data_IF_641356973338
#
_entry.id   IF_641356973338
#
_cell.length_a   1.000
_cell.length_b   1.000
_cell.length_c   1.000
_cell.angle_alpha   90.00
_cell.angle_beta   90.00
_cell.angle_gamma   90.00
#
_symmetry.space_group_name_H-M   'P 1'
#
loop_
_entity.id
_entity.type
_entity.pdbx_description
1 polymer ?
#
# COMPACT_ATOMS: atom_id res chain seq x y z
N UNK A 1 1.39 -8.38 -18.57
CA UNK A 1 0.13 -8.23 -16.98
C UNK A 1 -1.15 -8.98 -17.77
N UNK A 2 -1.69 -10.40 -17.56
CA UNK A 2 -2.87 -10.54 -18.31
C UNK A 2 -3.85 -9.79 -18.30
N UNK A 3 -4.10 -9.32 -17.10
CA UNK A 3 -5.23 -8.66 -16.86
C UNK A 3 -5.24 -7.44 -17.67
N UNK A 4 -4.49 -6.71 -17.92
CA UNK A 4 -4.04 -5.19 -19.44
C UNK A 4 -3.95 -5.89 -20.42
N UNK A 5 -3.44 -7.17 -20.70
CA UNK A 5 -3.40 -7.62 -22.00
C UNK A 5 -5.28 -7.90 -22.47
N UNK A 6 -5.67 -8.51 -21.55
CA UNK A 6 -7.65 -8.68 -21.42
C UNK A 6 -8.32 -6.97 -22.13
N UNK A 7 -7.66 -5.79 -21.73
CA UNK A 7 -8.23 -4.76 -21.66
C UNK A 7 -8.05 -4.20 -23.07
N UNK A 8 -6.04 -4.56 -23.47
CA UNK A 8 -6.01 -4.40 -24.73
C UNK A 8 -7.11 -5.25 -26.06
N UNK A 9 -7.08 -6.16 -25.08
CA UNK A 9 -8.21 -7.28 -26.92
C UNK A 9 -9.31 -6.96 -26.23
N UNK A 10 -9.89 -6.00 -25.66
CA UNK A 10 -11.72 -5.27 -25.71
C UNK A 10 -12.15 -6.58 -24.78
N UNK A 11 -11.57 -7.27 -24.04
CA UNK A 11 -12.23 -8.66 -23.62
C UNK A 11 -12.72 -8.41 -22.39
N UNK A 12 -12.45 -6.76 -21.59
CA UNK A 12 -13.58 -6.09 -20.75
C UNK A 12 -13.38 -4.74 -21.48
N UNK A 13 -14.20 -3.98 -20.25
CA UNK A 13 -14.01 -2.50 -20.80
C UNK A 13 -13.31 -1.53 -19.51
N UNK A 14 -12.84 -2.16 -18.50
CA UNK A 14 -12.73 -1.80 -17.71
C UNK A 14 -11.46 -2.48 -16.35
N UNK A 15 -10.17 -2.32 -15.95
CA UNK A 15 -9.64 -3.06 -15.41
C UNK A 15 -9.92 -2.52 -13.62
N UNK A 16 -10.75 -2.97 -12.54
CA UNK A 16 -10.50 -2.95 -11.07
C UNK A 16 -10.43 -3.64 -10.32
N UNK A 17 -9.07 -3.55 -9.99
CA UNK A 17 -8.35 -4.93 -9.40
C UNK A 17 -7.05 -4.78 -8.59
N UNK A 18 -7.30 -3.23 -8.52
CA UNK A 18 -5.85 -2.99 -6.93
C UNK A 18 -4.90 -2.45 -7.57
N UNK A 19 -4.94 -2.36 -9.36
CA UNK A 19 -3.78 -1.69 -10.00
C UNK A 19 -3.18 -0.40 -9.95
N UNK A 20 -2.24 -0.07 -9.17
CA UNK A 20 -1.21 0.90 -9.16
C UNK A 20 -1.10 1.59 -10.24
N UNK A 21 -1.32 3.36 -10.41
CA UNK A 21 -1.46 4.19 -11.87
C UNK A 21 0.15 4.54 -12.07
N UNK A 22 0.89 3.62 -12.31
CA UNK A 22 2.05 3.40 -12.24
C UNK A 22 2.19 4.43 -13.65
N UNK A 23 3.30 5.48 -13.92
CA UNK A 23 3.69 6.51 -15.01
C UNK A 23 3.53 5.95 -16.36
N UNK A 24 4.09 4.45 -16.79
CA UNK A 24 4.56 3.86 -17.56
C UNK A 24 2.76 2.99 -18.13
N UNK A 25 1.89 3.14 -16.95
CA UNK A 25 0.71 2.62 -17.15
C UNK A 25 -0.67 4.32 -17.51
N UNK A 26 -0.12 5.08 -16.99
CA UNK A 26 -0.69 6.29 -17.17
C UNK A 26 -0.28 6.85 -18.67
N UNK A 27 0.64 6.68 -19.41
CA UNK A 27 1.27 7.23 -20.63
C UNK A 27 0.38 6.27 -21.53
N UNK A 28 0.17 4.67 -21.40
CA UNK A 28 -0.50 3.98 -22.43
C UNK A 28 -2.24 3.94 -21.90
N UNK A 29 -2.80 4.10 -21.27
CA UNK A 29 -3.99 3.44 -20.60
C UNK A 29 -4.64 5.12 -20.08
N UNK A 30 -5.80 5.35 -20.34
CA UNK A 30 -6.67 6.33 -19.19
C UNK A 30 -6.97 5.81 -18.30
N UNK A 31 -6.51 6.67 -17.04
CA UNK A 31 -6.95 6.15 -16.02
C UNK A 31 -7.83 6.96 -14.49
N UNK A 32 -8.48 6.32 -13.75
CA UNK A 32 -9.54 7.15 -13.03
C UNK A 32 -8.55 7.73 -12.04
N UNK A 33 -9.71 8.93 -11.39
CA UNK A 33 -9.00 8.95 -9.86
C UNK A 33 -8.91 7.86 -9.47
N UNK A 34 -8.10 8.33 -7.58
CA UNK A 34 -7.93 6.58 -7.22
C UNK A 34 -8.99 6.76 -6.61
N UNK A 35 -9.39 5.43 -6.18
CA UNK A 35 -10.64 4.71 -5.48
C UNK A 35 -9.99 4.15 -4.00
N UNK A 36 -8.61 3.72 -4.01
CA UNK A 36 -8.36 3.03 -2.60
C UNK A 36 -6.72 3.40 -2.67
N UNK A 37 -6.15 3.32 -1.26
CA UNK A 37 -4.87 3.23 -1.20
C UNK A 37 -4.42 2.02 -0.54
N UNK A 38 -3.12 1.57 -0.45
CA UNK A 38 -2.75 0.37 0.12
C UNK A 38 -1.26 0.67 0.69
N UNK A 39 -1.57 1.23 1.80
CA UNK A 39 -0.33 2.22 2.49
C UNK A 39 0.52 1.31 2.87
N UNK A 40 1.93 1.39 3.05
CA UNK A 40 2.72 0.37 3.96
C UNK A 40 3.43 1.11 5.21
N UNK A 41 3.46 0.23 6.16
CA UNK A 41 3.74 0.72 7.05
C UNK A 41 5.11 0.15 7.86
N UNK A 42 5.66 1.18 8.44
CA UNK A 42 7.03 0.09 9.75
C UNK A 42 6.47 -0.35 10.43
N UNK A 43 6.86 -2.28 10.83
CA UNK A 43 6.72 -2.61 12.03
C UNK A 43 7.93 -3.00 12.70
N UNK A 44 7.91 -2.50 14.20
CA UNK A 44 9.42 -3.03 14.60
C UNK A 44 8.58 -3.83 15.93
N UNK A 45 9.59 -4.31 16.78
CA UNK A 45 9.22 -5.37 18.44
C UNK A 45 8.76 -4.03 19.12
N UNK A 46 7.46 -4.66 19.43
CA UNK A 46 6.74 -3.94 20.28
C UNK A 46 6.84 -3.09 22.03
N UNK A 47 8.58 -3.50 21.54
CA UNK A 47 9.29 -2.88 23.04
C UNK A 47 10.12 -1.79 22.64
N UNK A 48 10.31 -1.87 21.62
CA UNK A 48 10.92 -0.69 20.50
C UNK A 48 10.74 0.52 20.69
N UNK A 49 11.89 1.30 21.33
CA UNK A 49 11.27 2.77 21.71
C UNK A 49 12.31 3.41 21.00
N UNK A 50 12.96 3.04 20.06
CA UNK A 50 14.63 4.00 19.39
C UNK A 50 13.87 4.02 17.75
N UNK A 51 13.22 3.16 17.15
CA UNK A 51 12.60 3.41 15.59
C UNK A 51 11.33 4.08 15.53
N UNK A 52 11.12 4.88 15.34
CA UNK A 52 9.64 5.81 15.47
C UNK A 52 9.06 6.45 14.31
N UNK A 53 10.35 5.89 12.92
CA UNK A 53 9.91 7.15 11.42
C UNK A 53 10.84 5.85 10.73
N UNK A 54 10.31 6.10 9.28
CA UNK A 54 11.53 5.91 8.42
C UNK A 54 12.71 6.17 8.17
N UNK A 55 12.85 7.12 8.97
CA UNK A 55 14.23 8.42 8.72
C UNK A 55 14.85 7.51 9.80
N UNK A 56 14.52 6.90 10.95
CA UNK A 56 15.16 5.77 11.83
C UNK A 56 15.84 4.43 11.47
N UNK A 57 15.49 4.14 10.19
CA UNK A 57 16.00 3.16 9.78
C UNK A 57 17.27 2.88 9.10
N UNK A 58 17.72 4.32 9.10
CA UNK A 58 19.29 4.18 8.42
C UNK A 58 20.47 3.29 9.24
N UNK A 59 21.13 2.18 8.21
CA UNK A 59 22.22 1.72 9.00
C UNK A 59 21.85 0.38 9.59
N UNK A 60 19.86 0.26 10.05
CA UNK A 60 19.42 -0.54 10.40
C UNK A 60 19.15 -2.15 9.73
N UNK A 61 18.74 -3.24 9.91
CA UNK A 61 18.31 -4.37 9.13
C UNK A 61 16.91 -4.30 8.71
N UNK A 62 16.28 -4.52 7.91
CA UNK A 62 14.67 -4.98 7.73
C UNK A 62 14.61 -6.44 7.16
N UNK A 63 13.51 -6.50 7.66
CA UNK A 63 13.08 -8.30 7.09
C UNK A 63 12.15 -8.09 5.59
N UNK A 64 13.09 -8.07 4.90
CA UNK A 64 12.31 -7.58 3.49
C UNK A 64 12.67 -8.43 2.19
N UNK A 65 12.19 -8.78 1.42
CA UNK A 65 12.78 -9.13 -0.22
C UNK A 65 13.47 -7.66 -0.44
N UNK A 66 14.66 -7.48 -1.05
CA UNK A 66 15.60 -6.78 -1.25
C UNK A 66 15.11 -5.97 -3.10
N UNK A 67 14.11 -7.10 -3.85
CA UNK A 67 13.66 -6.63 -4.96
C UNK A 67 12.21 -6.45 -4.63
N UNK A 68 11.14 -6.19 -3.78
CA UNK A 68 9.96 -5.98 -3.25
C UNK A 68 10.07 -3.99 -3.33
N UNK A 69 8.99 -3.88 -3.09
CA UNK A 69 8.50 -2.14 -3.09
C UNK A 69 8.94 -1.86 -1.61
N UNK A 70 8.15 -3.37 -0.87
CA UNK A 70 8.44 -2.65 0.82
C UNK A 70 10.12 -2.70 0.88
N UNK A 71 10.98 -3.86 0.54
CA UNK A 71 12.12 -4.02 0.85
C UNK A 71 13.15 -2.16 0.07
N UNK A 72 12.26 -1.96 -1.22
CA UNK A 72 13.10 -1.02 -1.96
C UNK A 72 12.75 0.36 -1.16
N UNK A 73 11.65 0.45 -0.59
CA UNK A 73 10.83 1.75 0.59
C UNK A 73 12.15 1.46 1.92
N UNK A 74 11.98 0.38 2.03
CA UNK A 74 13.08 0.65 3.68
C UNK A 74 14.97 0.50 2.92
N UNK A 75 15.25 0.18 1.61
CA UNK A 75 16.73 0.32 1.42
C UNK A 75 16.69 2.31 0.92
N UNK A 76 15.80 2.61 0.63
CA UNK A 76 15.56 4.42 0.62
C UNK A 76 15.89 5.18 1.48
N UNK A 77 15.25 4.25 2.90
CA UNK A 77 15.98 4.93 4.09
C UNK A 77 17.14 4.65 5.02
N UNK A 78 18.22 4.25 4.06
CA UNK A 78 19.61 3.77 4.38
C UNK A 78 19.38 2.28 5.19
N UNK A 79 18.47 1.58 5.29
CA UNK A 79 18.47 0.18 5.69
C UNK A 79 19.25 -0.98 4.63
N UNK A 80 19.68 -1.87 5.52
CA UNK A 80 20.21 -3.62 4.45
C UNK A 80 18.83 -4.09 4.76
N UNK A 81 18.61 -5.41 4.10
CA UNK A 81 17.44 -6.16 3.96
C UNK A 81 17.77 -7.45 4.19
N UNK A 82 17.28 -8.36 4.86
CA UNK A 82 17.23 -9.54 4.89
C UNK A 82 16.02 -10.46 4.18
N UNK A 83 16.06 -11.48 3.20
CA UNK A 83 14.85 -11.63 2.89
C UNK A 83 14.08 -12.72 4.04
N UNK A 84 12.85 -12.60 3.71
CA UNK A 84 11.93 -13.68 4.73
C UNK A 84 10.22 -12.93 4.26
N UNK A 85 9.53 -13.60 4.06
CA UNK A 85 7.83 -13.53 4.05
C UNK A 85 7.42 -12.81 5.80
N UNK A 86 6.15 -12.76 5.66
CA UNK A 86 5.26 -12.11 6.17
C UNK A 86 5.28 -12.51 7.69
N UNK A 87 5.37 -13.87 7.86
CA UNK A 87 5.17 -14.70 9.23
C UNK A 87 6.98 -14.25 9.50
N UNK A 88 7.76 -14.92 9.24
CA UNK A 88 9.26 -14.94 9.43
C UNK A 88 9.74 -13.63 9.87
N UNK A 89 9.56 -12.74 9.05
CA UNK A 89 9.83 -10.97 9.40
C UNK A 89 8.91 -10.81 10.74
N UNK A 90 7.89 -10.86 11.01
CA UNK A 90 7.11 -10.83 12.27
C UNK A 90 8.08 -11.32 13.73
N UNK A 91 8.41 -13.00 12.88
CA UNK A 91 9.08 -14.08 14.91
C UNK A 91 10.39 -13.36 14.36
N UNK A 92 11.38 -13.17 13.33
CA UNK A 92 12.08 -12.34 13.60
C UNK A 92 12.47 -11.00 14.24
N UNK A 93 11.57 -9.94 14.02
CA UNK A 93 11.19 -8.72 14.90
C UNK A 93 10.79 -8.98 16.36
N UNK A 94 9.83 -10.67 16.72
CA UNK A 94 9.50 -10.54 18.01
C UNK A 94 11.04 -11.35 18.78
N UNK A 95 11.76 -11.70 18.48
CA UNK A 95 12.80 -12.27 19.10
C UNK A 95 14.21 -11.11 18.62
N UNK A 96 13.87 -9.63 18.45
CA UNK A 96 14.94 -8.70 17.41
C UNK A 96 16.07 -9.22 17.10
N UNK A 97 15.79 -10.18 15.91
CA UNK A 97 16.78 -10.19 15.05
C UNK A 97 17.27 -8.88 14.16
N UNK A 98 16.26 -8.68 13.69
CA UNK A 98 16.44 -7.50 12.59
C UNK A 98 15.47 -5.89 13.51
N UNK A 99 15.66 -5.14 13.20
CA UNK A 99 14.85 -3.71 13.45
C UNK A 99 13.48 -3.49 12.63
N UNK A 100 13.30 -4.06 11.94
CA UNK A 100 12.21 -3.48 11.15
C UNK A 100 11.52 -4.18 9.49
N UNK A 101 10.64 -3.92 9.79
CA UNK A 101 10.02 -4.68 9.16
C UNK A 101 9.04 -3.75 8.16
N UNK A 102 8.86 -3.53 6.44
CA UNK A 102 7.84 -2.59 6.22
C UNK A 102 7.06 -3.71 4.94
N UNK A 103 5.47 -3.63 5.51
CA UNK A 103 4.65 -3.76 4.71
C UNK A 103 3.00 -3.30 4.61
N UNK A 104 2.47 -3.73 4.17
CA UNK A 104 1.09 -3.30 3.95
C UNK A 104 0.33 -3.08 5.06
N UNK A 105 -0.60 -1.58 5.54
CA UNK A 105 -0.75 -1.72 6.83
C UNK A 105 -2.24 -2.91 7.01
N UNK A 106 -2.91 -2.84 5.50
CA UNK A 106 -4.02 -4.37 5.88
C UNK A 106 -3.22 -5.62 6.28
N UNK A 107 -2.49 -5.77 5.84
CA UNK A 107 -1.53 -7.45 5.94
C UNK A 107 -1.12 -7.77 7.36
N UNK A 108 -0.44 -5.96 7.79
CA UNK A 108 0.19 -6.19 9.36
C UNK A 108 -1.33 -6.51 10.20
N UNK A 109 -1.97 -5.55 10.49
CA UNK A 109 -3.30 -5.46 10.86
C UNK A 109 -3.68 -6.64 11.16
N UNK A 110 -4.16 -7.27 9.83
CA UNK A 110 -4.48 -8.96 9.97
C UNK A 110 -3.96 -10.20 10.45
N UNK A 111 -2.47 -9.66 10.42
CA UNK A 111 -1.50 -10.71 11.01
C UNK A 111 -1.47 -10.25 12.68
N UNK A 112 -1.54 -9.03 12.93
CA UNK A 112 -1.78 -8.77 14.65
C UNK A 112 -3.16 -9.24 15.19
N UNK A 113 -4.45 -9.16 14.44
CA UNK A 113 -5.47 -9.59 15.04
C UNK A 113 -5.27 -11.40 15.11
N UNK A 114 -4.74 -11.58 14.26
CA UNK A 114 -4.73 -13.92 14.36
C UNK A 114 -3.17 -13.77 15.29
N UNK A 115 -2.44 -12.90 15.61
CA UNK A 115 -1.82 -13.39 16.30
C UNK A 115 -0.92 -12.63 17.49
N UNK A 116 -2.02 -12.45 18.17
CA UNK A 116 -2.09 -11.40 19.63
C UNK A 116 -1.17 -11.85 20.14
N UNK A 117 -0.12 -12.97 20.35
CA UNK A 117 1.02 -13.35 20.73
C UNK A 117 2.54 -12.96 20.58
N UNK A 118 2.15 -12.23 19.07
CA UNK A 118 3.46 -11.73 18.76
C UNK A 118 3.60 -10.18 19.07
N UNK A 119 4.66 -9.98 19.91
CA UNK A 119 5.36 -8.60 20.68
C UNK A 119 5.53 -7.55 19.21
N UNK A 120 4.54 -7.07 18.45
CA UNK A 120 5.02 -6.08 17.47
C UNK A 120 4.03 -4.95 17.31
N UNK A 121 5.13 -3.93 17.35
CA UNK A 121 3.79 -2.84 16.99
C UNK A 121 4.08 -1.85 15.75
N UNK A 122 3.25 -1.25 14.98
CA UNK A 122 3.42 -0.49 14.26
C UNK A 122 4.24 0.89 14.35
N UNK A 123 5.10 1.15 14.08
CA UNK A 123 6.08 2.32 14.47
C UNK A 123 5.57 3.75 13.32
N UNK A 124 5.27 3.69 12.14
CA UNK A 124 5.25 4.43 11.22
C UNK A 124 4.60 3.98 9.94
N UNK A 125 3.74 4.85 9.51
CA UNK A 125 2.86 4.85 7.94
C UNK A 125 3.73 5.71 7.17
N UNK A 126 4.21 4.72 6.01
CA UNK A 126 4.79 5.44 4.81
C UNK A 126 3.63 6.76 4.24
N UNK A 127 4.79 7.70 4.10
CA UNK A 127 3.88 9.06 3.33
C UNK A 127 4.55 9.02 2.21
N UNK A 128 4.42 8.80 0.71
CA UNK A 128 5.61 9.12 -0.60
C UNK A 128 5.21 10.19 -0.76
N UNK A 129 6.03 10.67 -1.28
CA UNK A 129 6.00 11.66 -1.76
C UNK A 129 5.09 11.96 -3.40
N UNK A 130 4.53 13.50 -3.41
CA UNK A 130 3.70 13.65 -4.17
C UNK A 130 3.81 12.96 -6.06
N UNK A 131 4.59 12.44 -6.68
CA UNK A 131 5.46 11.77 -7.56
C UNK A 131 5.52 10.46 -7.54
N UNK A 132 5.06 9.88 -5.95
CA UNK A 132 4.90 8.55 -5.70
C UNK A 132 4.00 7.91 -5.01
N UNK A 133 3.36 8.61 -4.99
CA UNK A 133 1.82 8.17 -4.73
C UNK A 133 1.29 7.09 -5.21
N UNK A 134 1.40 7.00 -6.81
CA UNK A 134 1.38 5.55 -7.61
C UNK A 134 1.53 4.52 -6.77
N UNK A 135 2.54 4.40 -5.78
CA UNK A 135 3.13 2.92 -5.37
C UNK A 135 1.99 2.98 -4.24
N UNK A 136 1.38 3.64 -3.45
CA UNK A 136 0.53 3.08 -2.74
C UNK A 136 -1.16 3.15 -3.69
N UNK A 137 -1.35 3.96 -4.51
CA UNK A 137 -2.84 4.24 -4.98
C UNK A 137 -3.49 3.27 -5.55
N UNK A 138 -4.51 2.90 -5.59
CA UNK A 138 -5.40 1.85 -7.02
C UNK A 138 -6.46 2.74 -7.86
N UNK A 139 -6.39 2.86 -8.76
CA UNK A 139 -7.17 3.42 -10.34
C UNK A 139 -7.63 2.50 -11.00
N UNK A 140 -8.61 2.99 -11.71
CA UNK A 140 -9.53 1.51 -12.96
C UNK A 140 -9.03 2.43 -13.94
N UNK A 141 -8.56 1.61 -14.92
CA UNK A 141 -7.44 1.56 -16.04
C UNK A 141 -8.95 1.43 -17.28
N UNK A 142 -8.55 2.17 -17.93
CA UNK A 142 -9.86 1.75 -19.41
C UNK A 142 -8.65 1.93 -20.64
N UNK A 143 -8.99 1.73 -21.72
CA UNK A 143 -8.18 2.07 -23.31
C UNK A 143 -8.44 3.78 -23.26
N UNK A 144 -7.41 3.91 -24.04
CA UNK A 144 -7.70 5.64 -24.28
C UNK A 144 -8.75 5.95 -25.00
N UNK A 145 -9.05 5.37 -25.58
CA UNK A 145 -10.30 5.74 -26.18
C UNK A 145 -11.14 6.20 -25.74
N UNK A 146 -11.08 5.12 -24.38
CA UNK A 146 -12.83 5.10 -23.78
C UNK A 146 -12.58 6.33 -22.43
N UNK A 147 -11.76 7.54 -22.47
CA UNK A 147 -11.73 8.95 -21.78
C UNK A 147 -12.44 9.34 -21.20
N UNK A 148 -14.11 9.31 -21.97
CA UNK A 148 -15.56 9.53 -21.43
C UNK A 148 -16.14 9.20 -20.40
N UNK A 149 -15.59 7.77 -20.73
CA UNK A 149 -16.22 6.70 -18.92
C UNK A 149 -15.14 6.43 -18.37
N UNK A 150 -13.96 7.08 -18.45
CA UNK A 150 -13.35 7.06 -17.04
C UNK A 150 -13.28 8.45 -16.43
N UNK A 151 -13.39 9.64 -17.24
CA UNK A 151 -13.77 10.34 -16.83
C UNK A 151 -15.04 10.85 -15.62
N UNK A 152 -16.38 9.89 -16.21
CA UNK A 152 -17.76 9.94 -15.80
C UNK A 152 -17.17 8.79 -14.53
N UNK A 153 -16.68 7.67 -14.16
CA UNK A 153 -16.17 6.75 -13.43
C UNK A 153 -15.04 8.05 -11.85
N UNK A 154 -14.39 8.86 -12.77
CA UNK A 154 -13.76 8.96 -11.73
C UNK A 154 -14.65 10.75 -11.19
N UNK A 155 -15.39 10.87 -11.95
CA UNK A 155 -16.42 12.09 -11.27
C UNK A 155 -17.19 11.32 -10.00
N UNK A 156 -17.77 9.94 -10.05
CA UNK A 156 -18.41 9.40 -9.27
C UNK A 156 -17.37 8.74 -7.86
N UNK A 157 -16.01 8.50 -8.12
CA UNK A 157 -15.51 8.73 -7.27
C UNK A 157 -15.19 9.05 -6.48
N UNK A 158 -14.97 10.33 -7.13
CA UNK A 158 -15.04 11.99 -5.86
C UNK A 158 -16.12 12.01 -5.61
N UNK A 159 -17.00 11.87 -5.92
CA UNK A 159 -18.27 12.21 -4.91
C UNK A 159 -18.56 10.78 -3.26
N UNK A 160 -17.95 9.30 -4.47
CA UNK A 160 -17.66 8.82 -2.92
C UNK A 160 -17.01 8.70 -1.79
N UNK A 161 -15.91 9.85 -2.03
CA UNK A 161 -14.69 10.23 -1.26
C UNK A 161 -15.81 11.02 -0.45
N UNK A 162 -15.84 12.28 -0.99
CA UNK A 162 -16.73 13.48 -0.40
C UNK A 162 -17.54 13.08 0.55
N UNK A 163 -18.07 12.10 -0.10
CA UNK A 163 -19.75 11.60 0.85
C UNK A 163 -19.25 10.54 1.91
N UNK A 164 -17.98 10.37 1.93
CA UNK A 164 -17.24 9.15 2.86
C UNK A 164 -17.78 8.17 2.88
N UNK A 165 -18.64 7.13 1.26
CA UNK A 165 -19.04 6.28 1.11
C UNK A 165 -17.47 5.05 1.23
N UNK A 166 -16.66 5.57 0.07
CA UNK A 166 -15.45 4.92 -0.03
C UNK A 166 -14.50 4.64 1.74
N UNK A 167 -14.58 5.31 2.18
CA UNK A 167 -14.27 5.43 3.55
C UNK A 167 -14.96 4.28 4.47
N UNK A 168 -15.73 4.51 4.13
CA UNK A 168 -17.20 3.50 4.86
C UNK A 168 -17.04 2.33 5.02
N UNK A 169 -16.84 1.71 3.27
CA UNK A 169 -16.86 0.19 2.75
C UNK A 169 -15.02 -0.19 3.28
N UNK A 170 -14.28 0.70 3.16
CA UNK A 170 -13.30 0.57 4.01
C UNK A 170 -12.95 -0.08 5.24
N UNK A 171 -13.88 1.23 6.31
CA UNK A 171 -14.24 0.30 7.52
C UNK A 171 -14.53 -0.76 8.01
N UNK A 172 -15.59 -1.31 6.77
CA UNK A 172 -16.50 -2.14 6.44
C UNK A 172 -15.78 -3.55 6.77
N UNK A 173 -14.40 -3.45 5.78
CA UNK A 173 -14.19 -4.68 4.85
C UNK A 173 -12.87 -4.57 5.57
N UNK A 174 -12.35 -3.97 5.84
CA UNK A 174 -10.71 -3.99 5.91
C UNK A 174 -10.30 -3.31 7.78
N UNK A 175 -11.42 -2.59 8.12
CA UNK A 175 -11.47 -2.04 9.63
C UNK A 175 -10.80 -0.62 9.64
N UNK A 176 -11.14 0.00 11.00
CA UNK A 176 -10.86 1.75 10.83
C UNK A 176 -9.52 1.78 10.99
N UNK A 177 -8.53 0.83 11.60
CA UNK A 177 -7.08 0.91 10.93
C UNK A 177 -6.42 1.44 9.96
N UNK A 178 -6.78 0.36 8.83
CA UNK A 178 -6.77 0.48 7.46
C UNK A 178 -6.96 1.92 6.78
N UNK A 179 -8.76 2.10 7.35
CA UNK A 179 -9.12 3.49 6.98
C UNK A 179 -8.47 4.58 7.22
N UNK A 180 -7.97 4.52 8.57
CA UNK A 180 -7.74 5.74 8.94
C UNK A 180 -6.03 6.43 8.41
N UNK A 181 -5.37 5.00 7.90
CA UNK A 181 -4.03 5.13 7.21
C UNK A 181 -4.54 5.71 5.86
N UNK A 182 -5.64 5.78 5.39
CA UNK A 182 -5.25 6.11 3.76
C UNK A 182 -5.79 7.13 3.87
N UNK A 183 -4.65 8.47 3.02
CA UNK A 183 -4.54 9.66 2.81
C UNK A 183 -5.48 10.42 2.35
N UNK A 184 -6.54 9.63 1.02
CA UNK A 184 -7.30 10.15 0.00
C UNK A 184 -8.52 10.43 0.77
N UNK A 185 -8.77 10.16 1.93
CA UNK A 185 -10.37 10.40 2.73
C UNK A 185 -10.03 11.36 3.71
N UNK A 186 -8.94 11.78 3.77
CA UNK A 186 -8.43 13.02 4.89
C UNK A 186 -8.14 14.13 4.51
N UNK A 187 -8.49 14.52 3.06
CA UNK A 187 -8.51 15.88 2.44
C UNK A 187 -9.96 16.66 2.15
#
# INVERSE_FOLDING_TARGET
DPVMAGLDAARYDVVICGVNPKPERQEKYAVSASYAENPFCLVVNGDNEEIKSFEDLNGKVCANSPSSTAGQIAQSYGASTADADLTGAMDMLNTNRVDGHVNNVAAVDEYMKNRPDVNVKIAAVFQPADDQKYMIESAAMFRKEDQALCDKVSEIISEMIQDKTLYNLTVKYFGQTVADSVSLYNK
#
